data_IF_486021019095
#
_entry.id   IF_486021019095
#
_cell.length_a   1.000
_cell.length_b   1.000
_cell.length_c   1.000
_cell.angle_alpha   90.00
_cell.angle_beta   90.00
_cell.angle_gamma   90.00
#
_symmetry.space_group_name_H-M   'P 1'
#
loop_
_entity.id
_entity.type
_entity.pdbx_description
1 polymer ?
#
# COMPACT_ATOMS: atom_id res chain seq x y z
N UNK A 1 31.43 -1.68 -2.59
CA UNK A 1 30.20 -1.17 -1.64
C UNK A 1 29.42 -2.18 -2.04
N UNK A 2 28.31 -2.65 -1.12
CA UNK A 2 26.98 -3.37 -0.90
C UNK A 2 25.98 -2.11 -0.49
N UNK A 3 25.36 -1.62 -1.67
CA UNK A 3 23.90 -0.83 -1.18
C UNK A 3 23.07 -1.83 -0.81
N UNK A 4 22.73 -1.98 0.42
CA UNK A 4 21.82 -2.79 1.45
C UNK A 4 20.93 -1.75 1.10
N UNK A 5 20.11 -1.86 0.17
CA UNK A 5 18.37 -1.12 0.32
C UNK A 5 17.68 -1.93 0.99
N UNK A 6 17.70 -1.44 2.34
CA UNK A 6 16.37 -1.67 3.25
C UNK A 6 15.15 -1.80 2.75
N UNK A 7 14.56 -3.35 2.76
CA UNK A 7 13.18 -3.33 2.74
C UNK A 7 12.40 -4.18 3.83
N UNK A 8 11.00 -3.40 3.93
CA UNK A 8 9.97 -3.75 5.15
C UNK A 8 9.61 -5.49 4.10
N UNK A 9 9.26 -6.30 4.43
CA UNK A 9 8.44 -7.49 4.39
C UNK A 9 7.00 -7.56 5.41
N UNK A 10 5.98 -7.89 4.65
CA UNK A 10 5.29 -8.10 5.34
C UNK A 10 3.95 -9.18 4.75
N UNK A 11 3.92 -10.14 5.86
CA UNK A 11 3.30 -11.50 5.67
C UNK A 11 1.52 -11.17 5.50
N UNK A 12 1.30 -11.35 4.43
CA UNK A 12 -0.55 -11.48 4.04
C UNK A 12 -0.90 -13.25 3.89
N UNK A 13 -2.26 -13.47 4.75
CA UNK A 13 -3.31 -14.31 4.35
C UNK A 13 -3.77 -14.28 3.29
N UNK A 14 -3.82 -15.14 2.11
CA UNK A 14 -4.46 -14.84 1.56
C UNK A 14 -5.69 -15.87 1.65
N UNK A 15 -7.14 -15.94 1.38
CA UNK A 15 -8.48 -16.07 0.79
C UNK A 15 -8.47 -16.56 -0.54
N UNK A 16 -9.44 -17.81 -0.69
CA UNK A 16 -9.64 -17.84 -1.83
C UNK A 16 -10.08 -17.24 -2.83
N UNK A 17 -11.59 -15.97 -2.59
CA UNK A 17 -11.51 -14.88 -3.36
C UNK A 17 -10.46 -13.67 -3.54
N UNK A 18 -9.67 -14.25 -3.35
CA UNK A 18 -8.70 -13.03 -3.59
C UNK A 18 -8.44 -11.94 -2.34
N UNK A 19 -9.00 -11.79 -1.59
CA UNK A 19 -8.51 -11.15 -0.46
C UNK A 19 -7.65 -11.57 0.10
N UNK A 20 -7.41 -10.85 1.24
CA UNK A 20 -6.34 -10.81 2.16
C UNK A 20 -6.70 -10.13 3.30
N UNK A 21 -5.66 -10.95 4.72
CA UNK A 21 -5.49 -10.16 6.39
C UNK A 21 -4.00 -10.26 6.08
N UNK A 22 -3.24 -9.39 7.05
CA UNK A 22 -2.93 -9.17 8.08
C UNK A 22 -3.19 -9.04 9.30
N UNK A 23 -1.86 -9.95 9.86
CA UNK A 23 -1.78 -9.79 11.48
C UNK A 23 -1.55 -8.15 11.48
N UNK A 24 -2.36 -8.01 12.67
CA UNK A 24 -1.79 -6.68 13.78
C UNK A 24 -1.55 -6.94 15.07
N UNK A 25 -0.90 -5.86 15.47
CA UNK A 25 -0.83 -5.63 17.22
C UNK A 25 -1.46 -6.22 18.28
N UNK A 26 -3.35 -5.93 17.24
CA UNK A 26 -4.34 -6.28 18.34
C UNK A 26 -5.11 -7.74 17.81
N UNK A 27 -4.78 -8.87 17.83
CA UNK A 27 -4.85 -10.08 17.36
C UNK A 27 -6.45 -10.25 16.87
N UNK A 28 -7.33 -9.53 17.93
CA UNK A 28 -8.67 -9.79 17.69
C UNK A 28 -9.07 -8.56 16.03
N UNK A 29 -8.19 -7.52 15.73
CA UNK A 29 -8.63 -6.97 14.33
C UNK A 29 -7.52 -6.78 13.43
N UNK A 30 -7.35 -8.21 12.57
CA UNK A 30 -6.38 -7.92 11.56
C UNK A 30 -6.54 -6.44 10.63
N UNK A 31 -5.82 -6.24 9.79
CA UNK A 31 -6.13 -5.48 8.51
C UNK A 31 -6.29 -6.31 7.45
N UNK A 32 -7.65 -5.93 7.12
CA UNK A 32 -8.17 -6.28 5.65
C UNK A 32 -7.91 -5.95 4.84
N UNK A 33 -7.48 -6.72 3.62
CA UNK A 33 -7.22 -5.90 1.94
C UNK A 33 -8.02 -6.92 1.11
N UNK A 34 -9.17 -6.11 0.90
CA UNK A 34 -9.83 -6.76 -0.33
C UNK A 34 -9.09 -7.02 -1.61
N UNK A 35 -9.94 -7.68 -2.72
CA UNK A 35 -9.15 -8.43 -3.65
C UNK A 35 -9.01 -7.39 -4.96
N UNK A 36 -10.00 -6.27 -4.88
CA UNK A 36 -9.78 -5.44 -5.46
C UNK A 36 -8.33 -4.13 -5.27
N UNK A 37 -7.95 -4.77 -4.30
CA UNK A 37 -7.05 -3.55 -3.81
C UNK A 37 -5.28 -4.28 -4.19
N UNK A 38 -5.28 -5.60 -4.85
CA UNK A 38 -4.25 -5.71 -5.54
C UNK A 38 -4.02 -5.99 -6.96
N UNK A 39 -3.33 -4.81 -7.31
CA UNK A 39 -3.45 -4.44 -8.93
C UNK A 39 -1.90 -4.44 -9.75
N UNK A 40 -1.97 -4.13 -10.97
CA UNK A 40 -0.63 -4.74 -11.33
C UNK A 40 -0.40 -3.28 -12.09
N UNK A 41 0.57 -2.11 -11.88
CA UNK A 41 1.50 -1.21 -12.23
C UNK A 41 2.27 -1.45 -13.14
N UNK A 42 2.99 -0.20 -13.76
CA UNK A 42 4.32 -0.67 -14.51
C UNK A 42 5.42 0.33 -13.89
N UNK A 43 6.69 -0.02 -13.75
CA UNK A 43 8.18 0.53 -13.40
C UNK A 43 8.94 0.51 -14.72
N UNK A 44 9.42 1.64 -14.87
CA UNK A 44 10.13 1.52 -16.74
C UNK A 44 9.59 0.70 -17.75
N UNK A 45 8.57 0.53 -17.84
CA UNK A 45 8.05 -0.85 -19.22
C UNK A 45 7.84 -1.87 -18.26
N UNK A 46 8.58 -1.95 -17.21
CA UNK A 46 8.51 -3.53 -16.21
C UNK A 46 7.08 -3.59 -15.29
N UNK A 47 6.32 -4.52 -15.65
CA UNK A 47 4.59 -4.65 -15.10
C UNK A 47 5.09 -5.39 -13.60
N UNK A 48 4.52 -5.09 -12.34
CA UNK A 48 4.68 -4.75 -11.11
C UNK A 48 3.39 -5.02 -10.28
N UNK A 49 3.75 -6.08 -9.67
CA UNK A 49 2.47 -6.09 -8.86
C UNK A 49 2.49 -5.51 -7.75
N UNK A 50 1.18 -4.49 -6.96
CA UNK A 50 1.55 -3.71 -6.37
C UNK A 50 -0.26 -3.10 -5.50
N UNK A 51 -0.27 -2.42 -4.46
CA UNK A 51 -1.34 -2.37 -3.70
C UNK A 51 -2.09 -0.69 -4.90
N UNK A 52 -3.11 -1.04 -5.01
CA UNK A 52 -4.16 0.44 -5.66
C UNK A 52 -3.72 1.27 -4.78
N UNK A 53 -3.90 2.60 -6.00
CA UNK A 53 -3.62 4.25 -5.04
C UNK A 53 -4.87 4.21 -4.08
N UNK A 54 -6.00 4.12 -4.04
CA UNK A 54 -6.74 3.78 -2.98
C UNK A 54 -6.10 3.25 -1.74
N UNK A 55 -5.57 2.07 -1.37
CA UNK A 55 -5.59 1.30 -0.70
C UNK A 55 -4.43 2.25 -0.27
N UNK A 56 -2.92 2.54 -0.57
CA UNK A 56 -2.02 3.36 0.06
C UNK A 56 -2.82 4.48 0.36
N UNK A 57 -3.47 5.29 0.18
CA UNK A 57 -4.60 6.51 1.06
C UNK A 57 -5.08 5.98 2.46
N UNK A 58 -6.15 4.64 1.89
CA UNK A 58 -6.55 3.72 3.12
C UNK A 58 -5.32 3.85 4.17
N UNK A 59 -4.14 3.39 4.37
CA UNK A 59 -3.25 3.34 5.48
C UNK A 59 -2.94 4.66 6.09
N UNK A 60 -3.46 4.53 7.56
CA UNK A 60 -2.85 5.73 8.54
C UNK A 60 -2.66 4.77 9.93
N UNK A 61 -1.79 5.66 10.54
CA UNK A 61 -1.26 5.30 11.46
C UNK A 61 -0.35 5.70 12.28
N UNK A 62 0.05 7.20 11.73
CA UNK A 62 1.34 7.76 12.00
C UNK A 62 1.01 8.91 11.65
N UNK A 63 1.92 10.11 12.38
CA UNK A 63 1.66 11.57 12.02
C UNK A 63 2.65 11.78 10.79
N UNK A 64 1.98 12.49 9.61
CA UNK A 64 2.55 12.08 8.56
C UNK A 64 3.94 12.86 8.55
N UNK A 65 4.91 12.39 7.93
CA UNK A 65 6.07 13.68 6.96
C UNK A 65 5.66 14.60 6.07
N UNK A 66 6.83 15.21 5.23
CA UNK A 66 6.32 16.12 4.35
C UNK A 66 6.65 15.13 3.27
N UNK A 67 7.58 14.04 3.07
CA UNK A 67 7.42 12.90 2.10
C UNK A 67 5.94 12.71 2.13
N UNK A 68 5.52 11.65 3.16
CA UNK A 68 4.09 11.08 3.22
C UNK A 68 3.07 12.30 2.64
N UNK A 69 2.89 13.44 3.22
CA UNK A 69 2.09 14.34 2.01
C UNK A 69 2.67 14.91 1.25
N UNK A 70 3.71 14.50 -0.03
CA UNK A 70 4.31 14.64 -1.03
C UNK A 70 3.62 13.65 -2.11
N UNK A 71 4.05 12.41 -1.43
CA UNK A 71 3.31 10.98 -2.15
C UNK A 71 1.62 11.00 -2.28
N UNK A 72 0.81 11.78 -1.16
CA UNK A 72 -0.56 11.99 -1.28
C UNK A 72 -0.91 12.87 -1.98
N UNK A 73 -0.24 13.97 -2.38
CA UNK A 73 -0.09 14.67 -3.42
C UNK A 73 0.05 14.63 -5.17
N UNK A 74 1.12 13.22 -5.64
CA UNK A 74 1.03 12.71 -6.32
C UNK A 74 0.45 11.78 -6.75
N UNK A 75 -0.18 11.57 -5.69
CA UNK A 75 -1.74 10.27 -5.64
C UNK A 75 -2.81 10.92 -6.23
N UNK A 76 -3.01 12.20 -5.56
CA UNK A 76 -3.91 12.74 -6.37
C UNK A 76 -3.63 13.71 -7.63
N UNK A 77 -2.70 13.64 -8.11
CA UNK A 77 -2.19 14.69 -8.96
C UNK A 77 -2.77 13.43 -10.55
N UNK A 78 -2.33 12.24 -10.29
CA UNK A 78 -2.17 11.37 -10.98
C UNK A 78 -3.55 9.99 -11.27
N UNK A 79 -4.21 9.88 -10.36
CA UNK A 79 -5.37 9.04 -10.12
C UNK A 79 -6.45 9.64 -9.59
N UNK A 80 -6.51 11.19 -9.79
CA UNK A 80 -7.75 11.99 -9.44
C UNK A 80 -8.73 11.49 -8.16
N UNK A 81 -7.80 10.69 -7.25
CA UNK A 81 -8.33 10.24 -6.25
C UNK A 81 -8.50 11.59 -4.83
N UNK A 82 -9.09 11.55 -4.19
CA UNK A 82 -9.55 12.50 -3.02
C UNK A 82 -8.35 11.54 -2.04
N UNK A 83 -6.97 12.01 -1.41
CA UNK A 83 -6.12 11.89 -0.35
C UNK A 83 -6.48 12.56 0.80
N UNK A 84 -5.84 12.21 1.66
CA UNK A 84 -5.71 13.14 3.21
C UNK A 84 -4.57 14.14 2.52
N UNK A 85 -4.76 15.28 3.48
CA UNK A 85 -3.92 16.17 3.43
C UNK A 85 -3.90 17.07 2.30
#
# INVERSE_FOLDING_TARGET
MRTLTSGSLQPLVFADDGSAVQASPEPQRPFTYPCSCFVTGTIKGTSVPCLSAEQQVYFQGYEPSERDRHDMAELRRVFGITTHF
#
